data_IF_781707480372
#
_entry.id   IF_781707480372
#
_cell.length_a   1.000
_cell.length_b   1.000
_cell.length_c   1.000
_cell.angle_alpha   90.00
_cell.angle_beta   90.00
_cell.angle_gamma   90.00
#
_symmetry.space_group_name_H-M   'P 1'
#
loop_
_entity.id
_entity.type
_entity.pdbx_description
1 polymer ?
#
# COMPACT_ATOMS: atom_id res chain seq x y z
N UNK A 1 3.10 24.97 -17.16
CA UNK A 1 2.09 24.31 -16.13
C UNK A 1 3.32 23.80 -15.16
N UNK A 2 2.76 24.86 -13.73
CA UNK A 2 4.09 24.38 -12.94
C UNK A 2 3.28 23.09 -11.71
N UNK A 3 4.39 22.50 -11.71
CA UNK A 3 4.46 21.27 -11.00
C UNK A 3 4.61 21.36 -9.22
N UNK A 4 4.94 22.43 -9.26
CA UNK A 4 4.75 22.97 -7.67
C UNK A 4 3.52 22.45 -6.68
N UNK A 5 2.59 22.68 -7.45
CA UNK A 5 0.84 21.93 -6.39
C UNK A 5 1.22 20.61 -6.41
N UNK A 6 1.86 19.97 -7.73
CA UNK A 6 1.38 18.13 -7.12
C UNK A 6 2.71 17.52 -6.64
N UNK A 7 3.81 18.98 -6.59
CA UNK A 7 5.43 18.34 -5.58
C UNK A 7 4.44 18.52 -4.00
N UNK A 8 4.06 19.62 -3.89
CA UNK A 8 3.73 19.80 -2.62
C UNK A 8 2.45 18.64 -2.16
N UNK A 9 1.88 17.99 -3.45
CA UNK A 9 1.05 17.52 -2.66
C UNK A 9 1.50 15.77 -2.50
N UNK A 10 2.80 15.71 -3.29
CA UNK A 10 3.80 14.86 -2.96
C UNK A 10 4.82 14.57 -1.51
N UNK A 11 4.67 16.04 -1.55
CA UNK A 11 5.54 15.98 0.49
C UNK A 11 4.55 16.25 1.26
N UNK A 12 2.81 15.63 1.44
CA UNK A 12 1.79 15.71 2.61
C UNK A 12 2.00 14.58 3.13
N UNK A 13 2.20 13.48 2.22
CA UNK A 13 2.42 11.69 2.93
C UNK A 13 4.35 11.50 2.77
N UNK A 14 4.47 11.47 3.91
CA UNK A 14 6.33 11.29 3.77
C UNK A 14 6.36 9.77 3.70
N UNK A 15 5.34 8.54 3.67
CA UNK A 15 5.83 7.30 3.84
C UNK A 15 5.72 6.48 2.40
N UNK A 16 6.73 5.73 2.09
CA UNK A 16 7.52 5.51 1.07
C UNK A 16 5.84 4.54 0.53
N UNK A 17 5.90 4.65 -0.97
CA UNK A 17 4.90 4.05 -1.46
C UNK A 17 5.26 2.43 -1.60
N UNK A 18 4.48 1.56 -1.58
CA UNK A 18 4.81 0.47 -2.22
C UNK A 18 3.25 -0.28 -2.89
N UNK A 19 3.72 -0.62 -4.04
CA UNK A 19 2.99 -1.72 -4.59
C UNK A 19 3.46 -3.32 -4.53
N UNK A 20 2.64 -4.08 -3.80
CA UNK A 20 2.60 -5.49 -3.64
C UNK A 20 1.27 -6.35 -4.55
N UNK A 21 2.72 -7.09 -5.37
CA UNK A 21 1.76 -8.20 -6.41
C UNK A 21 1.69 -9.53 -5.98
N UNK A 22 0.53 -10.34 -6.13
CA UNK A 22 0.56 -11.89 -5.95
C UNK A 22 0.43 -12.35 -7.57
N UNK A 23 1.26 -13.00 -7.58
CA UNK A 23 1.69 -14.04 -9.19
C UNK A 23 1.20 -15.39 -8.71
N UNK A 24 2.01 -16.18 -8.83
CA UNK A 24 1.49 -18.09 -8.40
C UNK A 24 2.21 -17.81 -6.70
N UNK A 25 1.10 -16.91 -6.62
CA UNK A 25 1.40 -17.30 -4.78
C UNK A 25 0.29 -17.78 -3.81
N UNK A 26 -0.02 -18.43 -2.61
CA UNK A 26 -0.80 -18.99 -1.85
C UNK A 26 -1.49 -18.01 -1.13
N UNK A 27 -0.69 -16.62 -1.07
CA UNK A 27 -1.04 -15.86 -0.33
C UNK A 27 -0.78 -15.76 1.43
N UNK A 28 0.01 -16.81 1.58
CA UNK A 28 0.61 -17.37 3.00
C UNK A 28 1.44 -16.29 3.09
N UNK A 29 2.22 -15.56 2.29
CA UNK A 29 3.17 -14.01 2.56
C UNK A 29 2.12 -12.91 3.04
N UNK A 30 1.04 -12.57 2.21
CA UNK A 30 0.45 -11.55 3.03
C UNK A 30 -0.35 -12.36 4.62
N UNK A 31 -0.72 -13.18 4.75
CA UNK A 31 -1.39 -13.87 5.53
C UNK A 31 -0.11 -13.44 6.99
N UNK A 32 1.27 -14.08 6.87
CA UNK A 32 2.05 -13.73 7.72
C UNK A 32 2.40 -12.34 7.84
N UNK A 33 2.32 -11.51 6.94
CA UNK A 33 2.12 -10.14 7.36
C UNK A 33 1.03 -9.40 8.00
N UNK A 34 -0.18 -10.06 8.01
CA UNK A 34 -1.57 -9.63 8.51
C UNK A 34 -1.43 -10.19 10.09
N UNK A 35 -0.41 -11.22 10.15
CA UNK A 35 -0.50 -11.56 11.43
C UNK A 35 0.77 -11.00 12.42
N UNK A 36 1.82 -9.99 11.38
CA UNK A 36 2.77 -9.21 12.52
C UNK A 36 2.53 -8.26 13.18
N UNK A 37 3.01 -8.34 15.02
CA UNK A 37 2.60 -7.50 16.04
C UNK A 37 3.42 -6.88 16.94
N UNK A 38 4.42 -6.70 16.24
CA UNK A 38 5.58 -5.83 16.60
C UNK A 38 6.74 -5.16 15.41
N UNK A 39 5.85 -3.95 14.37
CA UNK A 39 4.71 -3.55 14.62
C UNK A 39 3.47 -4.20 13.95
N UNK A 40 2.56 -3.93 14.17
CA UNK A 40 1.13 -4.64 12.91
C UNK A 40 0.92 -4.46 12.26
N UNK A 41 0.36 -4.97 10.70
CA UNK A 41 0.13 -4.37 9.63
C UNK A 41 -0.79 -3.42 9.88
N UNK A 42 -1.39 -3.25 10.64
CA UNK A 42 -1.78 -1.77 10.80
C UNK A 42 -0.98 -0.57 11.01
N UNK A 43 -0.09 -0.67 11.85
CA UNK A 43 0.84 0.56 11.61
C UNK A 43 1.63 0.29 11.05
N UNK A 44 2.03 -0.47 10.41
CA UNK A 44 2.98 -0.59 9.05
C UNK A 44 2.65 -0.21 8.04
N UNK A 45 1.08 -0.35 7.49
CA UNK A 45 0.25 0.36 6.27
C UNK A 45 -0.37 1.95 6.69
N UNK A 46 -0.49 2.43 8.14
CA UNK A 46 -0.71 3.43 8.21
C UNK A 46 0.11 4.58 9.24
N UNK A 47 1.36 4.01 9.48
CA UNK A 47 2.51 5.13 10.09
C UNK A 47 3.75 5.23 9.15
N UNK A 48 4.36 3.62 8.57
CA UNK A 48 5.60 2.85 7.88
C UNK A 48 5.46 3.32 6.61
N UNK A 49 4.44 3.02 5.67
CA UNK A 49 4.82 2.73 4.10
C UNK A 49 2.94 3.28 3.99
N UNK A 50 3.06 3.69 2.51
CA UNK A 50 1.97 3.50 2.11
C UNK A 50 1.62 2.50 0.93
N UNK A 51 0.81 1.72 1.15
CA UNK A 51 0.40 0.75 0.63
C UNK A 51 -0.63 1.05 -0.55
N UNK A 52 -0.38 1.60 -1.48
CA UNK A 52 -0.25 1.59 -2.61
C UNK A 52 -1.49 0.79 -3.84
N UNK A 53 -0.96 -0.35 -3.60
CA UNK A 53 -2.00 -1.58 -4.05
C UNK A 53 -1.47 -3.08 -3.71
N UNK A 54 -2.41 -3.84 -2.87
CA UNK A 54 -2.67 -5.07 -2.42
C UNK A 54 -3.80 -5.51 -2.97
N UNK A 55 -4.01 -6.19 -3.78
CA UNK A 55 -5.02 -7.52 -4.02
C UNK A 55 -5.68 -8.22 -3.05
N UNK A 56 -5.12 -8.61 -2.21
CA UNK A 56 -5.51 -8.97 -0.54
C UNK A 56 -6.25 -7.94 0.50
N UNK A 57 -6.18 -6.54 0.30
CA UNK A 57 -6.18 -5.66 1.23
C UNK A 57 -6.95 -4.60 1.15
N UNK A 58 -6.64 -4.36 -0.36
CA UNK A 58 -7.50 -2.65 -0.91
C UNK A 58 -8.54 -3.12 -1.18
N UNK A 59 -9.35 -2.03 -0.76
CA UNK A 59 -11.08 -2.21 -0.72
C UNK A 59 -11.42 -1.48 -2.12
N UNK A 60 -10.72 -1.56 -3.04
CA UNK A 60 -11.19 -1.24 -4.93
C UNK A 60 -10.73 -2.43 -5.22
N UNK A 61 -11.57 -2.83 -6.31
CA UNK A 61 -11.96 -4.18 -6.77
C UNK A 61 -12.42 -4.09 -8.64
N UNK A 62 -11.95 -5.28 -9.46
CA UNK A 62 -11.86 -5.20 -10.79
C UNK A 62 -10.94 -3.76 -11.53
N UNK A 63 -12.27 -3.24 -12.15
CA UNK A 63 -11.16 -2.29 -13.29
C UNK A 63 -11.15 -0.89 -12.60
N UNK A 64 -12.18 -0.74 -11.16
CA UNK A 64 -11.41 0.14 -9.96
C UNK A 64 -10.11 0.06 -9.60
N UNK A 65 -9.83 -0.80 -9.54
CA UNK A 65 -8.09 -1.57 -8.89
C UNK A 65 -6.95 -1.57 -9.68
N UNK A 66 -7.23 -0.93 -11.22
CA UNK A 66 -6.70 -0.53 -11.77
C UNK A 66 -6.61 0.44 -12.84
N UNK A 67 -7.31 1.32 -11.97
CA UNK A 67 -6.96 2.72 -12.64
C UNK A 67 -6.29 3.72 -11.13
#
# INVERSE_FOLDING_TARGET
MSFVPKVAQALEDNRPPVIWVEYQSCSGDSEAFLRSNAPTAGDIILDVISLEYSEVVMAAAGHLAEE
#
